data_IF_997948193807
#
_entry.id   IF_997948193807
#
_cell.length_a   1.000
_cell.length_b   1.000
_cell.length_c   1.000
_cell.angle_alpha   90.00
_cell.angle_beta   90.00
_cell.angle_gamma   90.00
#
_symmetry.space_group_name_H-M   'P 1'
#
loop_
_entity.id
_entity.type
_entity.pdbx_description
1 polymer ?
#
# COMPACT_ATOMS: atom_id res chain seq x y z
N UNK A 1 -50.02 22.73 -23.71
CA UNK A 1 -48.83 23.28 -23.39
C UNK A 1 -47.63 21.82 -24.12
N UNK A 2 -47.56 21.19 -24.84
CA UNK A 2 -47.35 20.23 -25.21
C UNK A 2 -45.97 20.16 -25.27
N UNK A 3 -44.65 19.64 -24.15
CA UNK A 3 -43.41 19.55 -24.46
C UNK A 3 -42.64 18.32 -25.51
N UNK A 4 -42.35 18.82 -26.16
CA UNK A 4 -41.83 17.17 -27.25
C UNK A 4 -40.56 16.69 -26.38
N UNK A 5 -40.53 15.32 -26.35
CA UNK A 5 -39.11 15.11 -25.98
C UNK A 5 -38.74 14.36 -27.30
N UNK A 6 -37.77 14.82 -27.73
CA UNK A 6 -36.63 14.67 -28.47
C UNK A 6 -35.97 13.47 -28.33
N UNK A 7 -36.27 12.19 -28.77
CA UNK A 7 -35.15 11.21 -28.36
C UNK A 7 -34.12 11.01 -29.57
N UNK A 8 -33.21 11.10 -28.89
CA UNK A 8 -31.68 11.44 -29.75
C UNK A 8 -31.25 9.87 -29.56
N UNK A 9 -31.30 8.91 -31.15
CA UNK A 9 -30.46 7.72 -31.17
C UNK A 9 -28.84 7.73 -30.82
N UNK A 10 -28.09 7.65 -29.61
CA UNK A 10 -26.48 7.40 -29.92
C UNK A 10 -26.27 6.34 -30.44
N UNK A 11 -25.86 5.93 -32.15
CA UNK A 11 -25.03 4.89 -32.55
C UNK A 11 -23.82 5.22 -32.04
N UNK A 12 -23.60 4.63 -31.18
CA UNK A 12 -22.02 4.03 -31.48
C UNK A 12 -21.48 2.93 -32.39
N UNK A 13 -20.82 3.72 -32.66
CA UNK A 13 -20.02 2.84 -34.04
C UNK A 13 -18.70 2.52 -33.15
N UNK A 14 -18.81 0.28 -32.99
CA UNK A 14 -18.10 0.30 -32.43
C UNK A 14 -16.87 -0.43 -33.54
N UNK A 15 -15.99 0.21 -33.91
CA UNK A 15 -14.67 -0.29 -34.81
C UNK A 15 -14.40 -1.00 -34.08
N UNK A 16 -14.49 -2.73 -34.53
CA UNK A 16 -13.54 -3.65 -34.23
C UNK A 16 -12.13 -3.63 -34.55
N UNK A 17 -11.31 -3.10 -33.73
CA UNK A 17 -9.86 -3.44 -33.53
C UNK A 17 -9.47 -4.85 -32.74
N UNK A 18 -9.54 -6.00 -33.94
CA UNK A 18 -8.87 -7.49 -33.44
C UNK A 18 -7.24 -7.23 -33.36
N UNK A 19 -7.09 -7.28 -32.32
CA UNK A 19 -5.28 -7.19 -31.69
C UNK A 19 -5.39 -9.21 -32.08
N UNK A 20 -4.63 -8.88 -33.05
CA UNK A 20 -3.80 -10.28 -33.53
C UNK A 20 -3.02 -10.88 -32.11
N UNK A 21 -3.10 -11.80 -31.34
CA UNK A 21 -1.56 -12.04 -30.50
C UNK A 21 -1.51 -13.57 -31.47
N UNK A 22 -0.83 -13.08 -32.21
CA UNK A 22 0.10 -14.68 -32.93
C UNK A 22 1.36 -13.69 -33.61
N UNK A 23 2.48 -14.31 -32.71
CA UNK A 23 3.90 -14.17 -33.37
C UNK A 23 4.83 -13.40 -32.02
N UNK A 24 5.11 -13.99 -31.14
CA UNK A 24 6.54 -13.70 -30.84
C UNK A 24 7.12 -15.17 -30.10
N UNK A 25 6.95 -16.09 -31.22
CA UNK A 25 7.99 -17.27 -30.61
C UNK A 25 9.51 -17.20 -31.98
N UNK A 26 10.09 -16.26 -30.97
CA UNK A 26 11.75 -16.56 -31.56
C UNK A 26 12.57 -16.33 -30.78
N UNK A 27 13.27 -17.19 -30.94
CA UNK A 27 14.65 -17.69 -30.17
C UNK A 27 15.58 -16.90 -30.20
N UNK A 28 16.54 -16.88 -29.52
CA UNK A 28 17.83 -16.63 -29.74
C UNK A 28 18.26 -16.04 -28.43
N UNK A 29 19.35 -17.00 -27.21
CA UNK A 29 20.44 -17.44 -27.26
C UNK A 29 21.14 -15.72 -26.60
N UNK A 30 21.67 -16.14 -25.49
CA UNK A 30 22.96 -15.54 -25.52
C UNK A 30 23.60 -14.27 -24.67
N UNK A 31 23.92 -14.53 -23.53
CA UNK A 31 24.69 -12.84 -23.33
C UNK A 31 24.26 -12.49 -22.14
N UNK A 32 25.51 -12.83 -21.51
CA UNK A 32 25.99 -12.02 -20.04
C UNK A 32 25.29 -11.36 -19.46
N UNK A 33 25.30 -12.00 -18.27
CA UNK A 33 25.12 -11.24 -16.79
C UNK A 33 26.60 -10.76 -16.14
N UNK A 34 26.28 -9.26 -15.87
CA UNK A 34 26.83 -9.00 -14.98
C UNK A 34 26.51 -8.75 -13.66
N UNK A 35 26.56 -9.18 -12.28
CA UNK A 35 26.47 -8.57 -11.13
C UNK A 35 24.86 -8.30 -10.48
N UNK A 36 24.81 -9.62 -10.02
CA UNK A 36 24.11 -9.88 -8.52
C UNK A 36 25.02 -9.47 -7.38
N UNK A 37 24.85 -8.01 -7.04
CA UNK A 37 25.23 -7.27 -5.72
C UNK A 37 24.44 -7.89 -4.84
N UNK A 38 24.25 -9.14 -4.52
CA UNK A 38 23.86 -9.48 -2.91
C UNK A 38 24.85 -9.05 -2.13
N UNK A 39 24.33 -7.98 -1.99
CA UNK A 39 25.02 -7.78 -0.03
C UNK A 39 23.79 -8.30 0.86
N UNK A 40 24.35 -9.69 0.89
CA UNK A 40 23.81 -10.50 1.70
C UNK A 40 24.16 -9.82 3.34
N UNK A 41 23.54 -9.23 3.55
CA UNK A 41 23.25 -8.95 4.84
C UNK A 41 22.67 -9.56 5.73
N UNK A 42 23.54 -10.53 6.36
CA UNK A 42 22.85 -11.34 7.56
C UNK A 42 22.45 -10.71 7.99
N UNK A 43 21.24 -10.36 8.42
CA UNK A 43 20.38 -9.83 9.10
C UNK A 43 18.97 -10.14 9.69
N UNK A 44 18.63 -11.15 10.62
CA UNK A 44 17.38 -11.72 11.35
C UNK A 44 16.62 -11.53 10.71
N UNK A 45 16.02 -12.41 10.29
CA UNK A 45 15.01 -12.79 8.76
C UNK A 45 13.67 -11.82 9.89
N UNK A 46 12.97 -10.78 9.59
CA UNK A 46 12.12 -10.38 10.17
C UNK A 46 10.77 -10.85 9.34
N UNK A 47 10.11 -11.39 10.81
CA UNK A 47 9.01 -12.08 10.44
C UNK A 47 7.76 -11.28 9.45
N UNK A 48 7.85 -10.03 9.34
CA UNK A 48 7.23 -9.45 8.56
C UNK A 48 7.87 -8.66 7.67
N UNK A 49 6.66 -8.14 6.24
CA UNK A 49 7.45 -7.56 4.98
C UNK A 49 8.24 -6.23 5.25
N UNK A 50 9.10 -6.00 4.70
CA UNK A 50 9.58 -4.60 4.69
C UNK A 50 9.13 -3.03 3.85
N UNK A 51 8.74 -2.15 4.72
CA UNK A 51 7.60 -1.31 3.95
C UNK A 51 7.89 -0.08 3.40
N UNK A 52 7.31 -0.37 2.57
CA UNK A 52 7.51 1.63 1.51
C UNK A 52 6.83 2.61 2.14
N UNK A 53 7.83 3.70 2.51
CA UNK A 53 7.51 5.33 3.05
C UNK A 53 6.27 5.80 2.14
N UNK A 54 6.39 5.78 0.90
CA UNK A 54 5.58 6.78 0.20
C UNK A 54 3.97 6.23 0.07
N UNK A 55 3.87 5.01 -0.30
CA UNK A 55 2.42 4.42 0.22
C UNK A 55 2.15 4.08 1.48
N UNK A 56 3.10 4.28 2.53
CA UNK A 56 2.93 4.38 3.86
C UNK A 56 2.29 5.55 4.53
N UNK A 57 2.34 7.28 3.89
CA UNK A 57 1.38 8.28 3.81
C UNK A 57 0.29 8.19 3.52
N UNK A 58 -0.16 7.38 2.20
CA UNK A 58 -1.36 7.51 1.70
C UNK A 58 -2.35 6.37 2.36
N UNK A 59 -2.06 5.21 2.97
CA UNK A 59 -2.66 4.35 3.98
C UNK A 59 -2.99 4.81 5.01
N UNK A 60 -1.72 5.74 5.67
CA UNK A 60 -2.49 6.87 6.73
C UNK A 60 -3.61 7.55 6.91
N UNK A 61 -2.99 8.35 5.61
CA UNK A 61 -3.79 9.17 5.62
C UNK A 61 -5.45 8.83 5.73
N UNK A 62 -5.75 7.33 4.81
CA UNK A 62 -6.83 6.60 4.34
C UNK A 62 -7.25 5.90 5.44
N UNK A 63 -6.39 5.64 6.38
CA UNK A 63 -6.89 4.53 7.53
C UNK A 63 -6.99 5.28 8.96
N UNK A 64 -5.59 5.89 9.16
CA UNK A 64 -4.96 6.22 10.75
C UNK A 64 -5.42 7.96 11.05
N UNK A 65 -5.43 8.79 10.12
CA UNK A 65 -5.75 9.90 10.36
C UNK A 65 -6.51 10.66 11.18
N UNK A 66 -7.78 9.81 11.20
CA UNK A 66 -9.11 10.11 12.09
C UNK A 66 -8.73 10.18 13.69
N UNK A 67 -8.05 9.22 13.85
CA UNK A 67 -7.87 9.00 15.13
C UNK A 67 -6.64 9.50 15.65
N UNK A 68 -5.14 9.18 15.18
CA UNK A 68 -3.97 9.51 14.85
C UNK A 68 -4.12 11.10 15.01
N UNK A 69 -4.55 11.90 14.13
CA UNK A 69 -3.72 13.33 13.97
C UNK A 69 -3.09 13.23 12.47
N UNK A 70 -3.21 14.37 11.75
CA UNK A 70 -2.39 14.67 10.61
C UNK A 70 -1.37 14.57 11.24
N UNK A 71 -0.38 14.03 10.45
CA UNK A 71 1.24 13.74 10.54
C UNK A 71 1.45 12.93 12.00
N UNK A 72 0.67 12.12 12.25
CA UNK A 72 0.80 11.15 13.39
C UNK A 72 1.02 11.76 14.97
N UNK A 73 0.60 13.15 14.81
CA UNK A 73 0.82 14.17 16.19
C UNK A 73 -0.38 13.48 17.18
N UNK A 74 -1.39 12.92 17.34
CA UNK A 74 -2.33 12.34 18.36
C UNK A 74 -3.44 13.61 17.86
N UNK A 75 -4.44 12.88 18.48
CA UNK A 75 -5.75 12.84 19.02
C UNK A 75 -6.56 12.35 19.38
N UNK A 76 -7.97 11.71 19.42
CA UNK A 76 -8.34 10.88 19.82
C UNK A 76 -7.43 9.62 20.45
N UNK A 77 -6.43 9.22 19.25
CA UNK A 77 -5.26 8.11 19.68
C UNK A 77 -4.16 8.85 20.13
N UNK A 78 -3.23 8.15 20.58
CA UNK A 78 -2.06 8.82 21.05
C UNK A 78 -1.12 9.18 19.68
N UNK A 79 -0.13 10.33 20.04
CA UNK A 79 0.77 10.30 18.91
C UNK A 79 1.48 9.14 18.50
N UNK A 80 1.72 9.29 17.37
CA UNK A 80 2.45 8.02 16.70
C UNK A 80 3.99 8.58 16.36
N UNK A 81 4.00 9.51 15.69
CA UNK A 81 5.61 10.67 15.12
C UNK A 81 6.45 10.08 16.82
N UNK A 82 7.86 9.68 16.38
CA UNK A 82 8.39 9.74 17.27
C UNK A 82 8.32 8.44 18.53
N UNK A 83 7.56 8.10 18.32
CA UNK A 83 6.86 6.84 19.12
C UNK A 83 7.64 5.74 19.37
N UNK A 84 8.41 5.16 20.42
CA UNK A 84 9.06 4.18 20.96
C UNK A 84 8.51 2.38 20.52
N UNK A 85 7.30 2.92 20.50
CA UNK A 85 6.60 1.57 20.20
C UNK A 85 7.02 1.27 18.27
N UNK A 86 7.39 1.87 17.64
CA UNK A 86 7.57 1.75 15.95
C UNK A 86 9.12 1.19 16.06
N UNK A 87 10.24 1.54 16.97
CA UNK A 87 11.31 0.61 16.94
C UNK A 87 11.24 -0.37 18.07
N UNK A 88 10.12 -1.09 18.15
CA UNK A 88 9.75 -2.34 19.18
C UNK A 88 8.22 -3.20 18.21
N UNK A 89 9.40 -4.15 17.37
CA UNK A 89 8.40 -5.11 16.32
C UNK A 89 7.77 -5.63 16.57
N UNK A 90 8.38 -6.44 18.04
CA UNK A 90 6.77 -6.96 18.58
C UNK A 90 5.86 -6.25 19.35
N UNK A 91 5.93 -5.30 19.96
CA UNK A 91 4.89 -4.51 19.96
C UNK A 91 4.11 -3.60 19.46
N UNK A 92 4.64 -3.40 18.42
CA UNK A 92 3.92 -2.80 16.90
C UNK A 92 3.04 -3.86 16.32
N UNK A 93 3.54 -4.68 15.65
CA UNK A 93 2.59 -6.10 15.31
C UNK A 93 1.35 -6.32 16.21
N UNK A 94 1.72 -6.70 17.37
CA UNK A 94 0.65 -6.95 18.42
C UNK A 94 -0.75 -5.67 18.72
N UNK A 95 0.12 -4.60 18.45
CA UNK A 95 -1.52 -3.08 18.36
C UNK A 95 -2.29 -3.38 17.36
N UNK A 96 -0.90 -3.83 16.38
CA UNK A 96 -2.03 -3.05 14.65
C UNK A 96 -2.70 -4.30 14.47
N UNK A 97 -2.41 -5.30 14.88
CA UNK A 97 -3.03 -6.85 14.81
C UNK A 97 -4.67 -7.30 15.55
N UNK A 98 -4.08 -6.97 16.87
CA UNK A 98 -4.91 -7.47 18.15
C UNK A 98 -5.77 -6.16 18.15
N UNK A 99 -4.93 -4.63 17.84
CA UNK A 99 -6.27 -3.83 18.36
C UNK A 99 -5.58 -3.02 20.04
N UNK A 100 -5.98 -2.11 20.22
CA UNK A 100 -5.68 -1.87 21.97
C UNK A 100 -6.42 -0.96 22.51
N UNK A 101 -7.57 -1.13 23.48
CA UNK A 101 -8.16 -0.37 23.89
C UNK A 101 -9.51 0.31 22.85
N UNK A 102 -9.54 1.36 22.47
CA UNK A 102 -10.52 1.79 21.30
C UNK A 102 -9.98 2.10 19.88
N UNK A 103 -8.37 1.08 19.70
CA UNK A 103 -8.34 1.05 18.63
C UNK A 103 -8.61 -0.45 17.91
N UNK A 104 -9.36 -0.31 17.05
CA UNK A 104 -9.84 -1.70 16.84
C UNK A 104 -8.54 -2.71 15.99
N UNK A 105 -8.71 -4.01 16.03
CA UNK A 105 -7.67 -5.03 15.16
C UNK A 105 -7.70 -4.62 14.25
N UNK A 106 -6.21 -4.43 13.05
CA UNK A 106 -6.47 -3.97 11.73
C UNK A 106 -6.42 -5.71 11.16
N UNK A 107 -6.06 -6.43 11.67
CA UNK A 107 -6.07 -7.75 11.35
C UNK A 107 -7.09 -7.90 10.16
N UNK A 108 -7.34 -8.74 8.77
CA UNK A 108 -8.28 -8.60 7.93
C UNK A 108 -8.52 -7.09 7.24
N UNK A 109 -8.60 -6.17 7.77
CA UNK A 109 -8.36 -4.96 7.32
C UNK A 109 -7.77 -4.36 6.28
N UNK A 110 -6.59 -4.68 6.90
CA UNK A 110 -5.34 -4.21 6.42
C UNK A 110 -4.45 -5.43 6.21
N UNK A 111 -3.93 -5.10 4.99
CA UNK A 111 -2.63 -6.53 4.79
C UNK A 111 -1.06 -6.24 5.73
N UNK A 112 -0.91 -7.17 5.80
CA UNK A 112 0.70 -6.93 6.43
C UNK A 112 1.61 -6.05 5.86
N UNK A 113 1.43 -6.34 5.00
CA UNK A 113 2.64 -5.50 3.81
C UNK A 113 1.87 -3.89 4.05
N UNK A 114 0.75 -3.31 3.82
CA UNK A 114 0.61 -1.98 4.05
C UNK A 114 0.19 -1.43 5.45
N UNK A 115 0.16 -2.47 6.33
CA UNK A 115 0.93 -1.79 7.91
C UNK A 115 1.97 -1.92 7.73
N UNK A 116 3.29 -2.17 6.88
CA UNK A 116 4.74 -2.66 7.10
C UNK A 116 4.98 -0.98 6.20
N UNK A 117 4.35 -1.22 5.54
CA UNK A 117 4.19 0.68 4.85
C UNK A 117 4.16 2.07 5.75
N UNK A 118 2.91 1.75 6.03
CA UNK A 118 2.47 2.78 7.03
C UNK A 118 3.48 2.84 7.97
N UNK A 119 4.08 1.92 8.75
CA UNK A 119 5.06 1.68 9.61
C UNK A 119 6.01 2.32 9.29
N UNK A 120 6.80 1.91 7.97
CA UNK A 120 8.21 2.66 7.61
C UNK A 120 7.91 4.47 7.43
N UNK A 121 6.89 4.92 6.65
CA UNK A 121 6.02 6.34 7.09
C UNK A 121 6.26 7.14 8.15
N UNK A 122 5.60 6.18 9.16
CA UNK A 122 5.70 6.66 10.57
C UNK A 122 7.29 6.88 11.59
N UNK A 123 7.97 6.01 10.91
CA UNK A 123 9.58 6.18 11.24
C UNK A 123 10.00 7.28 10.62
N UNK A 124 9.67 8.18 9.91
CA UNK A 124 9.91 9.29 9.01
C UNK A 124 9.98 10.30 9.70
N UNK A 125 8.97 10.31 10.92
CA UNK A 125 8.49 11.67 11.59
C UNK A 125 9.13 11.58 12.63
N UNK A 126 9.26 12.79 12.79
CA UNK A 126 10.59 13.37 14.34
C UNK A 126 9.44 12.98 15.46
#
# INVERSE_FOLDING_TARGET
>A
MQTLFICFPLSVLVLGSTINIEDHLALASDGGLPGADTTSSSGMVSKHPTGDNTRGEELYNASCVVCHGPRATGGIGPRLAGNPVLSNEQAFWKIVLEGRHVMPPLKGVLTEQQMADIKAWLKTLP
#
